data_IF_281741437137
#
_entry.id   IF_281741437137
#
_cell.length_a   1.000
_cell.length_b   1.000
_cell.length_c   1.000
_cell.angle_alpha   90.00
_cell.angle_beta   90.00
_cell.angle_gamma   90.00
#
_symmetry.space_group_name_H-M   'P 1'
#
loop_
_entity.id
_entity.type
_entity.pdbx_description
1 polymer ?
#
# COMPACT_ATOMS: atom_id res chain seq x y z
N UNK A 1 -7.86 -8.46 -6.82
CA UNK A 1 -8.95 -8.01 -5.96
C UNK A 1 -9.79 -6.89 -5.50
N UNK A 2 -10.56 -6.29 -5.10
CA UNK A 2 -11.25 -5.90 -4.86
C UNK A 2 -9.90 -4.72 -4.18
N UNK A 3 -9.77 -3.24 -4.46
CA UNK A 3 -9.14 -2.28 -3.50
C UNK A 3 -9.30 -1.92 -2.22
N UNK A 4 -8.74 -2.64 -1.39
CA UNK A 4 -8.91 -2.25 0.42
C UNK A 4 -8.72 -1.06 0.32
N UNK A 5 -9.32 -0.27 1.49
CA UNK A 5 -9.27 0.84 2.13
C UNK A 5 -8.91 0.36 3.52
N UNK A 6 -7.54 1.37 4.19
CA UNK A 6 -7.04 0.78 5.42
C UNK A 6 -6.91 2.30 6.34
N UNK A 7 -7.98 2.77 7.22
CA UNK A 7 -7.60 4.01 8.09
C UNK A 7 -6.46 3.68 8.91
N UNK A 8 -5.57 4.82 8.85
CA UNK A 8 -4.92 4.90 9.87
C UNK A 8 -4.40 6.52 10.53
N UNK A 9 -4.95 6.57 11.75
CA UNK A 9 -4.46 7.88 11.82
C UNK A 9 -5.74 8.92 11.40
N UNK A 10 -5.23 10.02 10.82
CA UNK A 10 -5.39 10.96 9.86
C UNK A 10 -5.29 10.34 8.50
N UNK A 11 -4.45 9.82 8.14
CA UNK A 11 -4.47 8.99 6.73
C UNK A 11 -5.41 7.70 6.44
N UNK A 12 -5.46 7.93 4.81
CA UNK A 12 -6.78 6.52 4.22
C UNK A 12 -5.72 5.87 3.33
N UNK A 13 -5.25 5.03 3.56
CA UNK A 13 -4.40 3.99 3.02
C UNK A 13 -4.88 3.10 1.86
N UNK A 14 -5.03 3.35 0.42
CA UNK A 14 -5.49 2.05 -0.39
C UNK A 14 -4.54 1.66 -1.10
N UNK A 15 -5.07 -0.15 -0.94
CA UNK A 15 -3.95 -0.82 -1.64
C UNK A 15 -4.92 -1.94 -2.36
N UNK A 16 -4.02 -1.54 -3.96
CA UNK A 16 -4.45 -2.97 -4.92
C UNK A 16 -3.60 -3.91 -4.84
N UNK A 17 -3.85 -4.78 -4.72
CA UNK A 17 -2.76 -6.13 -5.05
C UNK A 17 -3.22 -6.27 -6.23
N UNK A 18 -2.46 -6.68 -7.29
CA UNK A 18 -2.38 -7.42 -8.87
C UNK A 18 -1.32 -8.34 -8.34
N UNK A 19 -2.27 -9.57 -9.34
CA UNK A 19 -1.53 -10.57 -9.50
C UNK A 19 -0.94 -10.83 -11.19
N UNK A 20 -0.04 -10.88 -11.47
CA UNK A 20 0.96 -11.17 -12.56
C UNK A 20 0.38 -12.85 -13.30
N UNK A 21 0.69 -12.53 -15.02
CA UNK A 21 0.48 -13.56 -15.16
C UNK A 21 1.29 -14.78 -14.99
N UNK A 22 2.42 -14.72 -14.67
CA UNK A 22 3.47 -15.44 -14.08
C UNK A 22 3.11 -16.09 -12.32
N UNK A 23 1.67 -15.81 -11.89
CA UNK A 23 1.08 -16.03 -10.53
C UNK A 23 2.00 -15.00 -9.67
N UNK A 24 2.87 -14.37 -10.04
CA UNK A 24 3.69 -13.55 -8.94
C UNK A 24 2.41 -12.28 -8.47
N UNK A 25 2.87 -11.69 -7.06
CA UNK A 25 1.90 -10.73 -6.37
C UNK A 25 2.00 -9.60 -6.67
N UNK A 26 1.87 -8.86 -6.60
CA UNK A 26 2.43 -7.07 -6.50
C UNK A 26 1.44 -6.74 -5.55
N UNK A 27 1.56 -5.11 -5.23
CA UNK A 27 0.68 -4.77 -4.74
C UNK A 27 1.15 -3.00 -5.14
N UNK A 28 0.43 -2.12 -4.84
CA UNK A 28 0.39 -0.98 -5.42
C UNK A 28 -0.38 -0.09 -4.44
N UNK A 29 0.30 0.96 -3.51
CA UNK A 29 -1.00 1.53 -2.62
C UNK A 29 -0.16 3.03 -2.79
N UNK A 30 -1.57 3.95 -1.87
CA UNK A 30 -1.68 5.28 -2.00
C UNK A 30 -1.58 5.93 -0.37
N UNK A 31 -1.52 7.01 -0.25
CA UNK A 31 -1.78 7.48 0.92
C UNK A 31 -2.49 8.74 1.18
N UNK A 32 -3.80 9.04 1.44
CA UNK A 32 -4.72 10.11 1.12
C UNK A 32 -4.64 10.73 3.00
N UNK A 33 -4.24 12.01 2.88
CA UNK A 33 -4.77 12.78 4.06
C UNK A 33 -5.82 13.46 4.14
N UNK A 34 -6.76 13.47 4.81
CA UNK A 34 -7.81 14.18 5.20
C UNK A 34 -7.85 15.63 4.56
N UNK A 35 -7.85 16.13 3.93
CA UNK A 35 -7.72 17.90 2.97
C UNK A 35 -6.68 17.68 1.98
N UNK A 36 -6.01 16.98 1.62
CA UNK A 36 -4.89 16.73 0.64
C UNK A 36 -5.16 15.23 -0.16
N UNK A 37 -5.19 16.03 -1.56
CA UNK A 37 -5.73 15.57 -2.67
C UNK A 37 -5.21 14.74 -3.91
N UNK A 38 -3.73 15.02 -3.67
CA UNK A 38 -2.85 14.38 -4.75
C UNK A 38 -1.83 13.47 -3.79
N UNK A 39 -2.19 11.99 -3.95
CA UNK A 39 -1.30 10.75 -3.61
C UNK A 39 -1.35 9.81 -4.78
N UNK A 40 -0.35 10.07 -4.71
CA UNK A 40 0.06 9.04 -6.18
C UNK A 40 0.39 7.94 -5.70
N UNK A 41 0.09 6.85 -6.49
CA UNK A 41 0.17 5.45 -6.42
C UNK A 41 1.84 4.67 -6.35
N UNK A 42 2.00 3.97 -5.35
CA UNK A 42 3.50 4.03 -5.36
C UNK A 42 3.08 1.98 -5.37
N UNK A 43 4.10 1.45 -6.51
CA UNK A 43 4.22 0.43 -6.73
C UNK A 43 5.05 -0.60 -6.02
N UNK A 44 4.85 -1.40 -4.81
CA UNK A 44 5.67 -2.42 -4.38
C UNK A 44 5.63 -3.80 -5.02
N UNK A 45 7.27 -4.08 -5.44
CA UNK A 45 7.22 -5.96 -5.98
C UNK A 45 7.31 -6.55 -4.86
N UNK A 46 6.53 -7.95 -4.51
CA UNK A 46 6.40 -8.31 -3.11
C UNK A 46 7.79 -9.50 -3.53
N UNK A 47 8.65 -9.59 -2.16
CA UNK A 47 9.47 -10.78 -2.31
C UNK A 47 8.64 -12.15 -3.21
N UNK A 48 10.39 -12.82 -3.71
CA UNK A 48 9.78 -14.45 -4.13
C UNK A 48 8.84 -15.03 -3.00
N UNK A 49 8.14 -15.46 -2.85
CA UNK A 49 7.68 -16.76 -1.87
C UNK A 49 6.46 -15.81 -1.05
N UNK A 50 5.87 -14.96 -1.15
CA UNK A 50 4.71 -13.58 -0.93
C UNK A 50 3.80 -14.49 -2.10
N UNK A 51 2.60 -15.40 -1.26
CA UNK A 51 2.04 -15.96 -1.80
C UNK A 51 0.13 -15.67 -1.84
N UNK A 52 0.05 -14.71 -0.77
CA UNK A 52 -1.21 -14.51 -0.68
C UNK A 52 -1.01 -12.89 -1.04
N UNK A 53 -2.42 -12.22 -1.34
CA UNK A 53 -2.94 -10.88 -1.41
C UNK A 53 -2.70 -10.18 -0.12
N UNK A 54 -3.20 -11.19 1.18
CA UNK A 54 -3.96 -10.50 2.15
C UNK A 54 -2.05 -9.85 2.56
N UNK A 55 -1.11 -10.53 2.45
CA UNK A 55 0.60 -10.15 3.11
C UNK A 55 0.99 -8.84 2.17
N UNK A 56 0.31 -9.13 0.75
CA UNK A 56 0.50 -7.88 0.17
C UNK A 56 -0.24 -6.59 0.33
N UNK A 57 -1.16 -7.08 1.08
CA UNK A 57 -1.90 -6.03 2.07
C UNK A 57 -0.78 -5.41 2.98
N UNK A 58 -0.60 -6.18 4.20
CA UNK A 58 -0.11 -6.00 5.39
C UNK A 58 1.55 -4.92 4.93
N UNK A 59 1.96 -5.90 3.81
CA UNK A 59 3.32 -4.95 3.67
C UNK A 59 3.40 -3.65 2.51
N UNK A 60 2.15 -3.22 2.25
CA UNK A 60 1.71 -1.97 1.52
C UNK A 60 1.33 -1.29 3.09
N UNK A 61 0.93 -1.47 4.05
CA UNK A 61 0.28 -0.85 5.22
C UNK A 61 1.78 -0.04 5.72
N UNK A 62 2.26 -1.33 6.13
CA UNK A 62 3.93 -0.88 6.76
C UNK A 62 4.55 -0.32 6.12
N UNK A 63 4.83 -0.41 4.58
CA UNK A 63 5.57 0.94 3.80
C UNK A 63 5.30 2.49 4.17
N UNK A 64 3.68 2.18 4.12
CA UNK A 64 2.86 3.44 3.77
C UNK A 64 3.05 4.17 5.51
N UNK A 65 2.94 3.31 6.75
CA UNK A 65 3.19 3.59 8.38
C UNK A 65 4.75 4.42 8.01
N UNK A 66 5.39 3.63 7.40
CA UNK A 66 7.08 4.02 7.47
C UNK A 66 7.68 5.57 7.11
N UNK A 67 7.02 5.73 5.34
CA UNK A 67 6.86 6.71 5.06
C UNK A 67 5.74 7.85 5.38
N UNK A 68 4.70 7.75 5.90
CA UNK A 68 4.19 9.01 7.25
C UNK A 68 5.40 9.17 8.52
N UNK A 69 6.13 7.95 9.24
CA UNK A 69 7.03 8.74 10.09
C UNK A 69 8.24 9.58 9.55
N UNK A 70 8.52 9.18 8.15
CA UNK A 70 9.13 9.63 7.83
C UNK A 70 9.16 11.71 7.14
N UNK A 71 7.89 11.59 6.41
CA UNK A 71 7.35 12.94 6.54
C UNK A 71 7.15 13.70 8.01
N UNK A 72 6.73 13.13 8.81
CA UNK A 72 6.65 13.80 10.18
C UNK A 72 7.94 14.30 11.28
N UNK A 73 8.26 14.22 10.67
CA UNK A 73 9.62 14.09 11.12
C UNK A 73 10.92 15.30 10.41
N UNK A 74 9.98 16.05 9.60
CA UNK A 74 10.61 17.64 8.78
C UNK A 74 9.11 18.40 9.76
#
# INVERSE_FOLDING_TARGET
MPIQEVTHGAHVIFVDSLQRDDRRWTARFQVCRAGHVVCDWEDVEMPEGFISAQLAVSASVLLAEHRLSSLSSH
#
